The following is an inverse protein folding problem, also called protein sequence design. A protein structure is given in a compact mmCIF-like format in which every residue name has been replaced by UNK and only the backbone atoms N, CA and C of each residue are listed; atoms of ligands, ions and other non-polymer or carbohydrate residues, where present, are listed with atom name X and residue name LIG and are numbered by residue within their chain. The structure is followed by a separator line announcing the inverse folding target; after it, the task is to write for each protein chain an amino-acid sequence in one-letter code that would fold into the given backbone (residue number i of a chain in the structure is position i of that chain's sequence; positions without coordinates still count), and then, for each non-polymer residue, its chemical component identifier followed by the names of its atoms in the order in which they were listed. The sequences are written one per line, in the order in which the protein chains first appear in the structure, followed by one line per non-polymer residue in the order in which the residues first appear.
data_IF_535942185046
#
_entry.id   IF_535942185046
#
_cell.length_a   1.000
_cell.length_b   1.000
_cell.length_c   1.000
_cell.angle_alpha   90.00
_cell.angle_beta   90.00
_cell.angle_gamma   90.00
#
_symmetry.space_group_name_H-M   'P 1'
#
loop_
_entity.id
_entity.type
_entity.pdbx_description
1 polymer ?
#
# COMPACT_ATOMS: atom_id res chain seq x y z
N UNK A 1 8.78 30.77 0.58
CA UNK A 1 8.25 30.69 1.80
C UNK A 1 7.92 32.27 1.01
N UNK A 2 6.85 33.00 1.42
CA UNK A 2 6.59 34.85 1.01
C UNK A 2 6.18 35.32 2.09
N UNK A 3 6.97 36.34 2.30
CA UNK A 3 7.10 37.17 3.53
C UNK A 3 6.44 38.98 2.94
N UNK A 4 5.22 38.82 3.26
CA UNK A 4 3.79 39.91 2.61
C UNK A 4 4.09 40.73 4.03
N UNK A 5 4.49 42.00 3.69
CA UNK A 5 3.98 43.27 3.91
C UNK A 5 2.82 43.42 4.07
N UNK A 6 2.03 43.65 5.24
CA UNK A 6 0.86 43.65 5.51
C UNK A 6 -0.02 44.52 4.40
N UNK A 7 -0.55 43.63 3.81
CA UNK A 7 -1.33 44.86 2.72
C UNK A 7 -2.99 44.81 2.84
N UNK A 8 -3.61 45.63 2.43
CA UNK A 8 -5.38 45.70 2.98
C UNK A 8 -5.99 44.91 2.44
N UNK A 9 -5.33 44.10 1.19
CA UNK A 9 -6.02 42.94 0.11
C UNK A 9 -5.98 41.52 1.20
N UNK A 10 -4.96 41.62 2.32
CA UNK A 10 -5.07 40.26 3.26
C UNK A 10 -6.05 40.67 4.48
N UNK A 11 -6.60 41.54 4.96
CA UNK A 11 -7.61 41.66 5.86
C UNK A 11 -8.82 41.55 5.62
N UNK A 12 -9.06 40.35 6.53
CA UNK A 12 -10.21 39.53 6.57
C UNK A 12 -10.10 38.14 6.06
N UNK A 13 -8.50 37.60 5.43
CA UNK A 13 -8.70 36.48 4.77
C UNK A 13 -9.02 36.77 3.65
N UNK A 14 -9.32 37.80 2.42
CA UNK A 14 -9.80 37.90 1.58
C UNK A 14 -11.61 37.80 1.55
N UNK A 15 -12.38 37.43 2.18
CA UNK A 15 -13.67 37.29 2.69
C UNK A 15 -14.26 38.75 3.05
N UNK A 16 -13.57 39.62 3.69
CA UNK A 16 -14.04 40.60 3.95
C UNK A 16 -14.36 41.72 2.70
N UNK A 17 -15.47 42.60 2.98
CA UNK A 17 -15.58 43.70 1.71
C UNK A 17 -14.69 44.89 2.66
N UNK A 18 -13.74 45.52 2.11
CA UNK A 18 -12.54 46.49 2.23
C UNK A 18 -13.14 47.52 2.04
N UNK A 19 -12.94 48.40 3.50
CA UNK A 19 -13.18 49.96 3.45
C UNK A 19 -11.85 50.56 2.97
N UNK A 20 -12.62 52.25 2.51
CA UNK A 20 -11.11 53.02 2.11
C UNK A 20 -10.21 52.91 3.19
N UNK A 21 -10.00 53.47 4.36
CA UNK A 21 -9.49 53.31 5.55
C UNK A 21 -8.53 51.91 6.05
N UNK A 22 -9.18 50.79 5.06
CA UNK A 22 -8.13 49.63 5.14
C UNK A 22 -6.72 49.56 4.44
N UNK A 23 -6.75 50.82 3.24
CA UNK A 23 -6.03 51.10 2.13
C UNK A 23 -5.34 52.44 2.25
N UNK A 24 -5.69 52.58 3.60
CA UNK A 24 -4.81 54.13 4.18
C UNK A 24 -4.46 53.97 5.85
N UNK A 25 -4.59 52.92 6.20
CA UNK A 25 -4.53 52.61 7.60
C UNK A 25 -2.62 52.72 7.95
N UNK A 26 -2.18 52.83 9.08
CA UNK A 26 -1.13 52.58 8.94
C UNK A 26 -0.37 51.48 9.95
N UNK A 27 0.05 50.37 9.23
CA UNK A 27 -0.12 49.21 10.24
C UNK A 27 0.97 49.15 11.22
N UNK A 28 1.46 50.26 11.48
CA UNK A 28 2.44 50.93 12.83
C UNK A 28 1.76 51.74 13.25
N UNK A 29 1.81 51.78 14.70
CA UNK A 29 1.79 50.54 15.47
C UNK A 29 0.78 49.59 15.31
N UNK A 30 -0.33 50.12 14.78
CA UNK A 30 -1.25 48.75 14.81
C UNK A 30 -0.98 47.58 14.46
N UNK A 31 -0.06 46.84 14.56
CA UNK A 31 -0.06 45.23 14.08
C UNK A 31 -1.24 44.56 13.70
N UNK A 32 -2.03 44.18 12.79
CA UNK A 32 -3.13 42.97 12.74
C UNK A 32 -2.65 41.65 13.02
N UNK A 33 -3.73 41.11 13.87
CA UNK A 33 -3.46 39.74 14.44
C UNK A 33 -3.39 38.46 13.47
N UNK A 34 -2.30 37.61 13.12
CA UNK A 34 -1.98 36.59 12.17
C UNK A 34 -3.42 35.70 12.31
N UNK A 35 -3.74 35.24 11.40
CA UNK A 35 -4.67 34.25 10.92
C UNK A 35 -6.31 34.61 11.18
N UNK A 36 -6.68 35.71 12.13
CA UNK A 36 -7.64 35.89 12.07
C UNK A 36 -7.67 37.18 11.73
N UNK A 37 -6.88 38.32 11.31
CA UNK A 37 -7.30 39.30 10.45
C UNK A 37 -6.45 39.01 9.08
N UNK A 38 -5.57 38.12 9.01
CA UNK A 38 -5.00 37.95 7.32
C UNK A 38 -4.51 36.80 7.20
N UNK A 39 -4.34 35.60 6.19
CA UNK A 39 -3.91 34.58 5.69
C UNK A 39 -2.58 33.89 6.13
N UNK A 40 -1.82 35.06 6.93
CA UNK A 40 -0.79 34.46 7.02
C UNK A 40 -0.20 34.13 8.77
N UNK A 41 1.30 33.15 8.69
CA UNK A 41 1.14 32.94 10.09
C UNK A 41 2.04 34.15 10.59
N UNK A 42 2.51 35.07 9.79
CA UNK A 42 3.48 35.91 10.78
C UNK A 42 3.45 37.29 9.84
N UNK A 43 3.67 38.18 10.33
CA UNK A 43 3.67 39.57 9.75
C UNK A 43 4.74 40.46 10.36
N UNK A 44 5.71 41.33 9.66
CA UNK A 44 6.55 42.47 10.12
C UNK A 44 6.23 43.72 9.12
N UNK A 45 5.99 44.94 10.49
CA UNK A 45 5.86 45.62 9.99
C UNK A 45 6.64 47.33 11.15
N UNK A 46 6.87 47.84 10.57
CA UNK A 46 7.83 48.93 10.71
C UNK A 46 7.38 50.50 10.66
N UNK A 47 8.14 51.55 11.58
CA UNK A 47 7.87 52.73 11.65
C UNK A 47 7.64 53.19 10.22
N UNK A 48 8.18 52.98 9.35
CA UNK A 48 7.95 53.42 7.79
C UNK A 48 7.51 52.88 6.80
N UNK A 49 6.68 51.59 7.22
CA UNK A 49 6.01 50.65 6.52
C UNK A 49 4.39 51.50 6.14
N UNK A 50 4.10 52.23 5.48
CA UNK A 50 3.57 53.49 5.09
C UNK A 50 2.46 53.22 3.49
N UNK A 51 3.33 52.16 3.21
CA UNK A 51 2.86 51.75 1.77
C UNK A 51 2.56 49.91 1.48
N UNK A 52 1.23 49.66 1.09
CA UNK A 52 0.76 48.11 0.43
C UNK A 52 1.67 47.06 0.75
N UNK A 53 3.11 47.61 -0.14
CA UNK A 53 4.19 46.51 0.17
C UNK A 53 5.46 47.44 -0.07
N UNK A 54 6.29 47.72 1.15
CA UNK A 54 7.49 48.19 1.29
C UNK A 54 8.67 47.19 1.57
N UNK A 55 9.27 47.41 0.88
CA UNK A 55 10.79 46.96 1.16
C UNK A 55 11.32 47.12 2.52
N UNK A 56 11.08 45.96 3.63
CA UNK A 56 11.66 45.92 4.50
C UNK A 56 13.21 45.70 4.45
N UNK A 57 13.86 46.24 5.55
CA UNK A 57 15.29 46.63 5.90
C UNK A 57 15.70 45.02 6.33
N UNK A 58 17.18 43.88 5.95
CA UNK A 58 17.25 43.36 6.25
C UNK A 58 16.26 42.05 5.82
N UNK A 59 15.25 42.34 5.29
CA UNK A 59 14.58 40.60 5.09
C UNK A 59 14.63 39.62 4.29
N UNK A 60 15.71 39.95 3.16
CA UNK A 60 16.08 38.85 2.71
C UNK A 60 17.09 38.53 3.43
N UNK A 61 17.99 39.08 4.46
CA UNK A 61 18.79 38.51 5.35
C UNK A 61 18.06 37.48 6.18
N UNK A 62 16.90 37.87 6.72
CA UNK A 62 15.96 36.78 7.23
C UNK A 62 15.56 36.06 6.59
N UNK A 63 14.82 36.47 5.61
CA UNK A 63 14.50 34.91 4.68
C UNK A 63 15.53 33.86 4.98
N UNK A 64 16.95 34.36 4.40
CA UNK A 64 18.20 33.65 4.12
C UNK A 64 18.50 32.92 5.60
N UNK A 65 18.18 33.47 7.09
CA UNK A 65 18.18 33.07 7.97
C UNK A 65 17.27 31.50 8.14
N UNK A 66 15.97 32.31 8.06
CA UNK A 66 14.86 30.95 8.50
C UNK A 66 15.24 30.03 7.47
N UNK A 67 15.43 29.87 6.36
CA UNK A 67 15.83 29.29 5.39
C UNK A 67 17.55 28.32 5.46
N UNK A 68 18.46 28.73 6.35
CA UNK A 68 19.31 27.33 7.07
C UNK A 68 18.68 27.48 8.61
N UNK A 69 17.51 27.16 9.11
CA UNK A 69 16.99 26.45 9.91
C UNK A 69 16.49 25.30 9.53
N UNK A 70 17.35 23.87 9.91
CA UNK A 70 16.71 22.86 9.50
C UNK A 70 17.11 21.76 10.38
N UNK A 71 16.24 20.59 10.42
CA UNK A 71 17.29 19.28 11.36
C UNK A 71 17.43 18.48 10.65
N UNK A 72 18.85 18.37 10.78
CA UNK A 72 20.09 17.19 11.17
C UNK A 72 19.77 16.09 11.96
N UNK A 73 20.33 15.26 11.43
CA UNK A 73 19.99 13.78 11.41
C UNK A 73 19.59 12.78 10.58
N UNK A 74 19.31 11.19 11.08
CA UNK A 74 18.98 10.63 10.13
C UNK A 74 17.92 10.32 9.67
N UNK A 75 17.79 9.58 8.01
CA UNK A 75 15.96 9.21 8.24
C UNK A 75 15.98 7.95 8.01
N UNK A 76 17.12 7.08 8.35
CA UNK A 76 16.67 5.75 9.24
C UNK A 76 17.54 5.47 10.36
N UNK A 77 16.91 6.23 11.78
CA UNK A 77 17.51 6.24 12.58
C UNK A 77 17.69 4.83 13.18
N UNK A 78 18.69 4.27 14.40
CA UNK A 78 18.48 3.69 15.11
C UNK A 78 18.12 4.26 16.55
N UNK A 79 17.80 3.45 17.43
CA UNK A 79 17.65 3.91 19.13
C UNK A 79 19.09 4.83 19.75
N UNK A 80 19.32 5.31 20.20
CA UNK A 80 20.11 6.48 20.23
C UNK A 80 20.41 7.40 19.68
N UNK A 81 19.84 7.38 17.83
CA UNK A 81 20.53 8.32 17.60
C UNK A 81 19.44 9.84 18.05
N UNK A 82 20.67 11.22 17.36
CA UNK A 82 20.37 12.50 17.84
C UNK A 82 19.81 13.27 16.41
N UNK A 83 18.84 14.12 16.99
CA UNK A 83 18.34 14.98 15.99
C UNK A 83 18.61 16.38 16.70
N UNK A 84 18.90 17.01 15.85
CA UNK A 84 19.39 18.72 16.02
C UNK A 84 18.46 19.76 14.92
N UNK A 85 18.48 20.63 15.70
CA UNK A 85 17.98 21.48 14.43
C UNK A 85 19.32 22.73 14.61
N UNK A 86 20.14 23.02 13.69
CA UNK A 86 21.00 23.62 12.65
C UNK A 86 20.20 25.12 12.73
N UNK A 87 21.45 25.60 13.18
CA UNK A 87 21.31 27.30 13.18
C UNK A 87 19.85 28.43 13.91
N UNK A 88 20.57 27.33 15.14
CA UNK A 88 19.11 28.01 16.09
C UNK A 88 19.64 28.14 17.19
N UNK A 89 19.91 29.08 18.08
CA UNK A 89 20.16 29.44 19.13
C UNK A 89 18.89 29.58 20.17
N UNK A 90 18.00 29.02 20.18
CA UNK A 90 16.77 28.93 21.35
C UNK A 90 16.55 27.74 21.56
N UNK A 91 16.60 27.55 22.79
CA UNK A 91 15.88 25.95 23.40
C UNK A 91 14.60 25.26 22.51
N UNK A 92 15.39 24.03 22.08
CA UNK A 92 14.06 23.15 21.47
C UNK A 92 13.42 22.11 22.28
N UNK A 93 12.31 22.18 21.82
CA UNK A 93 11.38 20.78 21.98
C UNK A 93 11.09 19.87 21.10
N UNK A 94 11.03 18.76 21.28
CA UNK A 94 11.51 17.78 20.43
C UNK A 94 9.77 17.41 20.54
N UNK A 95 9.51 16.55 19.41
CA UNK A 95 8.00 15.82 19.48
C UNK A 95 8.06 14.90 18.46
N UNK A 96 7.09 13.99 18.07
CA UNK A 96 7.03 12.74 17.37
C UNK A 96 5.92 12.51 16.92
N UNK A 97 5.02 12.35 15.59
CA UNK A 97 3.52 11.92 15.18
C UNK A 97 3.29 11.04 15.59
N UNK A 98 3.53 9.76 16.17
CA UNK A 98 3.48 9.12 16.57
C UNK A 98 3.89 7.79 17.57
N UNK A 99 3.61 8.16 19.05
CA UNK A 99 4.44 7.54 19.87
C UNK A 99 4.17 5.92 19.83
N UNK A 100 3.50 5.30 19.22
CA UNK A 100 3.28 4.02 19.05
C UNK A 100 4.52 3.13 18.46
N UNK A 101 5.10 4.08 17.44
CA UNK A 101 6.26 3.74 16.44
C UNK A 101 7.63 3.90 16.94
N UNK A 102 7.68 5.13 17.53
CA UNK A 102 8.89 5.72 17.81
C UNK A 102 8.27 6.38 19.50
N UNK A 103 9.58 7.29 20.20
CA UNK A 103 9.53 8.02 21.04
C UNK A 103 10.69 8.76 20.74
N UNK A 104 10.82 10.09 21.60
CA UNK A 104 11.97 10.90 21.30
C UNK A 104 11.74 11.96 22.89
N UNK A 105 13.38 11.82 23.29
CA UNK A 105 13.35 12.69 24.34
C UNK A 105 13.10 14.60 24.31
N UNK A 106 12.16 15.23 24.72
CA UNK A 106 12.04 15.98 24.71
C UNK A 106 12.67 17.41 24.55
N UNK A 107 14.15 16.71 25.05
CA UNK A 107 15.26 18.07 25.76
C UNK A 107 16.43 17.80 24.69
N UNK A 108 16.91 16.67 24.51
CA UNK A 108 17.94 16.12 24.29
C UNK A 108 17.65 16.02 22.27
N UNK A 109 16.62 15.40 22.09
CA UNK A 109 16.36 14.81 20.52
C UNK A 109 16.77 13.48 20.20
N UNK A 110 17.08 13.03 21.29
CA UNK A 110 17.64 11.47 21.31
C UNK A 110 16.33 10.45 20.99
N UNK A 111 16.22 9.82 19.86
CA UNK A 111 15.35 8.69 19.26
C UNK A 111 15.61 7.19 20.00
N UNK A 112 13.82 6.64 20.36
CA UNK A 112 13.90 5.59 20.60
C UNK A 112 12.49 4.61 20.14
N UNK A 113 13.48 4.02 18.82
CA UNK A 113 12.36 3.10 18.32
C UNK A 113 11.40 1.95 19.55
N UNK A 114 10.75 1.69 19.15
CA UNK A 114 9.44 0.75 19.18
C UNK A 114 9.15 -0.49 18.38
N UNK A 115 8.63 -0.07 17.22
CA UNK A 115 7.90 -0.83 15.78
C UNK A 115 8.29 -0.02 14.74
N UNK A 116 8.39 -0.81 13.20
CA UNK A 116 8.80 -0.04 12.59
C UNK A 116 7.44 0.57 11.92
N UNK A 117 7.63 1.74 10.87
CA UNK A 117 7.04 2.72 10.44
C UNK A 117 7.29 4.24 10.29
N UNK A 118 6.32 5.12 10.09
CA UNK A 118 6.69 6.66 9.75
C UNK A 118 6.67 7.53 10.24
N UNK A 119 7.76 8.39 10.92
CA UNK A 119 7.03 9.42 11.80
C UNK A 119 7.84 10.46 11.23
N UNK A 120 6.89 11.57 11.74
CA UNK A 120 7.13 12.87 11.79
C UNK A 120 7.92 13.82 13.16
N UNK A 121 9.22 13.65 13.22
CA UNK A 121 9.76 14.16 14.16
C UNK A 121 9.89 16.15 14.12
N UNK A 122 9.67 16.80 15.32
CA UNK A 122 9.12 18.12 14.78
C UNK A 122 10.05 18.51 15.89
N UNK A 123 10.73 19.63 15.84
CA UNK A 123 11.44 20.63 16.80
C UNK A 123 10.56 21.91 16.70
N UNK A 124 10.36 21.92 18.37
CA UNK A 124 9.39 23.70 18.44
C UNK A 124 10.42 24.77 19.17
N UNK A 125 10.99 25.53 19.23
CA UNK A 125 11.41 26.60 19.62
C UNK A 125 10.31 28.24 19.98
N UNK A 126 10.40 28.61 20.94
CA UNK A 126 10.21 29.72 21.19
C UNK A 126 11.37 31.15 20.74
N UNK A 127 10.89 31.71 19.99
CA UNK A 127 11.59 33.04 19.65
C UNK A 127 10.78 34.51 20.81
N UNK A 128 11.44 35.56 20.41
CA UNK A 128 10.86 37.17 21.00
C UNK A 128 9.38 37.33 20.37
N UNK A 129 8.89 36.52 19.79
CA UNK A 129 8.00 37.10 18.42
C UNK A 129 7.07 35.79 18.46
N UNK A 130 7.10 34.79 19.03
CA UNK A 130 6.04 33.87 18.94
C UNK A 130 6.59 31.95 18.98
N UNK A 131 6.10 30.98 18.43
CA UNK A 131 6.29 30.08 17.86
C UNK A 131 6.60 29.57 17.26
N UNK A 132 7.80 28.47 16.66
CA UNK A 132 8.15 28.17 15.57
C UNK A 132 8.70 26.90 15.74
N UNK A 133 7.58 26.13 14.33
CA UNK A 133 7.44 24.67 14.12
C UNK A 133 8.37 24.40 12.65
N UNK A 134 9.60 23.08 13.13
CA UNK A 134 9.92 22.78 11.88
C UNK A 134 9.77 21.06 12.02
N UNK A 135 9.78 20.28 11.05
CA UNK A 135 9.65 19.41 11.17
C UNK A 135 10.30 18.45 10.18
N UNK A 136 10.79 17.12 10.43
CA UNK A 136 11.34 15.80 9.51
C UNK A 136 10.63 14.82 9.80
N UNK A 137 10.68 14.64 8.18
CA UNK A 137 10.01 13.26 8.46
C UNK A 137 11.27 11.71 7.98
N UNK A 138 11.08 10.60 8.93
CA UNK A 138 11.67 9.61 9.32
C UNK A 138 11.11 7.96 9.41
N UNK A 139 12.12 7.12 8.61
CA UNK A 139 11.32 6.30 9.05
C UNK A 139 11.82 5.28 9.60
N UNK A 140 11.94 4.83 10.83
CA UNK A 140 12.02 4.07 11.88
C UNK A 140 11.64 2.21 11.47
N UNK A 141 13.12 1.66 11.51
CA UNK A 141 13.04 0.67 11.17
C UNK A 141 12.24 0.02 9.32
N UNK A 142 12.15 -0.92 8.75
CA UNK A 142 11.86 -1.15 7.32
C UNK A 142 10.43 -1.96 8.17
N UNK A 143 9.61 -1.15 6.64
CA UNK A 143 8.08 -1.59 6.58
C UNK A 143 7.89 -3.41 6.16
N UNK A 144 6.87 -3.61 6.36
CA UNK A 144 6.32 -5.39 6.14
C UNK A 144 6.42 -5.34 4.47
N UNK A 145 6.19 -5.40 3.93
CA UNK A 145 6.04 -6.52 2.44
C UNK A 145 5.23 -8.01 2.46
N UNK A 146 4.73 -7.94 0.66
CA UNK A 146 4.49 -8.89 0.73
C UNK A 146 4.66 -8.95 -0.65
N UNK A 147 4.64 -10.48 -1.51
CA UNK A 147 5.01 -10.25 -2.99
C UNK A 147 3.54 -10.67 -3.29
N UNK A 148 3.20 -9.89 -5.09
CA UNK A 148 2.26 -9.90 -5.22
C UNK A 148 2.77 -10.44 -6.66
N UNK A 149 2.05 -11.41 -7.61
CA UNK A 149 2.49 -11.71 -8.93
C UNK A 149 1.20 -11.34 -10.03
N UNK A 150 1.74 -10.66 -10.58
CA UNK A 150 0.90 -10.58 -12.21
C UNK A 150 1.22 -11.27 -13.64
N UNK A 151 0.40 -11.94 -14.60
CA UNK A 151 1.01 -12.33 -15.13
C UNK A 151 0.35 -11.33 -16.35
N UNK A 152 1.25 -11.40 -17.34
CA UNK A 152 1.10 -10.18 -18.85
C UNK A 152 1.01 -11.00 -19.82
N UNK A 153 0.39 -12.60 -19.75
CA UNK A 153 0.68 -13.29 -20.77
C UNK A 153 1.84 -13.96 -21.20
N UNK A 154 3.12 -13.46 -21.15
CA UNK A 154 4.13 -13.52 -21.78
C UNK A 154 5.39 -13.78 -20.60
N UNK A 155 5.16 -12.75 -19.34
CA UNK A 155 6.26 -12.83 -18.21
C UNK A 155 5.26 -13.03 -17.10
N UNK A 156 5.95 -13.43 -15.85
CA UNK A 156 5.61 -13.60 -14.87
C UNK A 156 6.40 -12.34 -13.72
N UNK A 157 5.51 -11.67 -13.26
CA UNK A 157 5.72 -10.45 -12.71
C UNK A 157 5.53 -10.29 -11.50
N UNK A 158 7.08 -10.59 -10.56
CA UNK A 158 6.51 -10.21 -9.25
C UNK A 158 6.68 -8.83 -8.91
N UNK A 159 5.68 -8.35 -7.90
CA UNK A 159 5.76 -7.38 -7.56
C UNK A 159 5.75 -6.89 -5.82
N UNK A 160 6.90 -6.02 -5.27
CA UNK A 160 6.76 -5.78 -3.92
C UNK A 160 5.93 -5.00 -3.52
N UNK A 161 5.19 -5.36 -2.46
CA UNK A 161 3.79 -4.63 -1.80
C UNK A 161 4.47 -4.13 -0.56
N UNK A 162 4.16 -2.95 -0.17
CA UNK A 162 4.43 -2.36 1.00
C UNK A 162 2.89 -2.34 1.94
N UNK A 163 3.17 -3.02 2.74
CA UNK A 163 2.00 -3.13 3.58
C UNK A 163 1.61 -1.98 4.42
N UNK A 164 2.35 -0.83 4.65
CA UNK A 164 2.20 0.48 5.26
C UNK A 164 2.35 1.54 4.45
N UNK A 165 1.71 2.40 3.98
CA UNK A 165 1.71 3.84 3.21
C UNK A 165 2.99 3.82 2.19
N UNK A 166 2.55 3.28 0.95
CA UNK A 166 3.67 3.34 0.09
C UNK A 166 4.23 4.45 -0.43
N UNK A 167 3.65 5.35 -0.44
CA UNK A 167 4.19 6.56 -0.82
C UNK A 167 5.25 6.94 -0.69
N UNK A 168 5.19 6.97 0.93
CA UNK A 168 6.32 6.96 1.38
C UNK A 168 7.92 6.45 1.21
N UNK A 169 7.12 5.02 1.42
CA UNK A 169 8.57 4.18 1.19
C UNK A 169 9.30 4.30 -0.62
N UNK A 170 8.04 4.62 -1.45
CA UNK A 170 8.85 5.44 -2.85
C UNK A 170 9.63 6.20 -3.09
N UNK A 171 9.70 7.20 -1.73
CA UNK A 171 10.16 8.41 -1.84
C UNK A 171 11.63 8.23 -1.41
N UNK A 172 11.86 7.10 -0.40
CA UNK A 172 12.82 6.04 -0.04
C UNK A 172 14.07 5.76 -0.96
N UNK A 173 13.30 4.95 -1.65
CA UNK A 173 13.32 4.34 -3.42
C UNK A 173 14.45 5.28 -4.03
N UNK A 174 13.25 6.04 -4.32
CA UNK A 174 13.27 7.35 -5.17
C UNK A 174 14.88 7.93 -4.61
N UNK A 175 14.75 8.75 -3.45
CA UNK A 175 16.29 8.91 -3.01
C UNK A 175 17.56 8.02 -3.17
N UNK A 176 17.18 6.87 -3.16
CA UNK A 176 18.67 5.48 -2.71
C UNK A 176 19.05 4.86 -2.06
N UNK A 177 17.69 5.60 -0.49
CA UNK A 177 18.20 4.97 0.54
C UNK A 177 18.27 4.08 1.11
N UNK A 178 17.24 3.28 0.12
CA UNK A 178 16.51 1.50 0.38
C UNK A 178 16.57 0.69 -1.31
N UNK A 179 17.15 -0.48 -1.29
CA UNK A 179 17.50 -1.39 -2.39
C UNK A 179 16.40 -2.42 -2.08
N UNK A 180 15.97 -2.97 -3.16
CA UNK A 180 15.63 -4.64 -3.58
C UNK A 180 16.45 -5.08 -3.95
N UNK A 181 16.59 -6.05 -3.01
CA UNK A 181 17.46 -7.52 -3.28
C UNK A 181 16.10 -8.72 -4.04
N UNK A 182 16.00 -9.43 -4.82
CA UNK A 182 15.49 -10.39 -5.11
C UNK A 182 16.21 -11.24 -5.56
N UNK A 183 15.76 -12.47 -5.34
CA UNK A 183 16.43 -14.28 -5.30
C UNK A 183 15.43 -14.79 -5.87
N UNK A 184 15.65 -15.75 -6.86
CA UNK A 184 15.02 -16.76 -7.56
C UNK A 184 15.86 -18.13 -6.82
N UNK A 185 14.65 -18.89 -6.86
CA UNK A 185 15.56 -20.49 -6.32
C UNK A 185 14.36 -21.52 -7.57
N UNK A 186 15.04 -22.10 -8.37
CA UNK A 186 14.64 -23.51 -9.38
C UNK A 186 14.80 -24.81 -8.82
N UNK A 187 14.54 -25.92 -8.79
CA UNK A 187 14.84 -27.04 -8.45
C UNK A 187 16.32 -27.29 -7.92
N UNK A 188 16.15 -27.40 -7.00
CA UNK A 188 17.55 -27.94 -6.23
C UNK A 188 19.02 -26.80 -6.29
N UNK A 189 18.88 -25.81 -7.60
CA UNK A 189 19.94 -24.76 -7.20
C UNK A 189 19.79 -23.70 -6.08
N UNK A 190 21.23 -22.94 -5.63
CA UNK A 190 21.54 -21.99 -4.42
C UNK A 190 20.40 -20.98 -5.34
N UNK A 191 19.98 -20.11 -4.41
CA UNK A 191 19.52 -18.57 -4.29
C UNK A 191 20.10 -17.73 -4.87
N UNK A 192 19.95 -17.41 -6.31
CA UNK A 192 20.46 -16.26 -7.23
C UNK A 192 20.16 -15.10 -6.76
N UNK A 193 20.83 -14.56 -6.27
CA UNK A 193 20.35 -12.78 -5.51
C UNK A 193 20.94 -11.63 -6.95
N UNK A 194 19.65 -10.88 -7.09
CA UNK A 194 19.70 -9.64 -7.96
C UNK A 194 19.41 -8.30 -7.36
N UNK A 195 20.29 -7.11 -6.91
CA UNK A 195 19.95 -6.25 -6.78
C UNK A 195 19.19 -5.42 -7.72
N UNK A 196 18.14 -4.56 -6.89
CA UNK A 196 17.61 -3.58 -8.45
C UNK A 196 16.70 -2.67 -7.74
N UNK A 197 16.67 -1.32 -7.99
CA UNK A 197 15.74 -0.23 -7.43
C UNK A 197 14.50 -0.31 -7.83
N UNK A 198 13.43 -1.22 -8.75
CA UNK A 198 12.70 -1.18 -8.75
C UNK A 198 11.78 -2.50 -8.12
N UNK A 199 10.72 -2.08 -7.18
CA UNK A 199 9.95 -3.03 -6.77
C UNK A 199 8.97 -3.82 -7.32
N UNK A 200 9.49 -3.99 -9.06
CA UNK A 200 9.02 -5.15 -9.73
C UNK A 200 10.62 -5.68 -10.54
N UNK A 201 9.56 -7.62 -10.41
CA UNK A 201 11.23 -8.63 -10.87
C UNK A 201 10.20 -9.44 -11.47
N UNK A 202 10.87 -9.28 -12.97
CA UNK A 202 10.22 -10.20 -14.28
C UNK A 202 10.88 -11.34 -14.01
N UNK A 203 10.28 -12.64 -14.11
CA UNK A 203 10.96 -13.74 -13.25
C UNK A 203 11.43 -14.40 -15.48
N UNK A 204 10.98 -13.86 -16.10
CA UNK A 204 11.25 -13.98 -17.75
C UNK A 204 9.76 -15.03 -17.88
N UNK A 205 9.99 -15.65 -19.15
CA UNK A 205 9.52 -16.70 -19.57
C UNK A 205 9.81 -17.98 -18.73
N UNK A 206 9.21 -18.45 -18.09
CA UNK A 206 9.04 -19.44 -16.59
C UNK A 206 9.07 -21.33 -17.85
N UNK A 207 10.42 -21.99 -17.51
CA UNK A 207 10.61 -23.24 -18.15
C UNK A 207 9.13 -23.94 -17.34
N UNK A 208 8.48 -24.73 -18.47
CA UNK A 208 6.95 -24.78 -18.11
C UNK A 208 6.87 -25.98 -17.25
N UNK A 209 7.72 -26.45 -16.60
CA UNK A 209 7.90 -27.72 -15.92
C UNK A 209 8.42 -27.51 -13.94
N UNK A 210 8.52 -26.27 -13.63
CA UNK A 210 9.44 -25.73 -12.13
C UNK A 210 8.44 -24.79 -11.58
N UNK A 211 8.15 -25.89 -10.11
CA UNK A 211 7.95 -24.71 -8.96
C UNK A 211 9.15 -23.50 -9.06
N UNK A 212 9.00 -22.60 -9.04
CA UNK A 212 9.93 -21.33 -8.72
C UNK A 212 9.66 -20.30 -7.38
N UNK A 213 10.29 -20.47 -6.75
CA UNK A 213 10.48 -19.54 -5.29
C UNK A 213 11.14 -18.53 -5.70
N UNK A 214 9.89 -17.52 -5.39
CA UNK A 214 10.63 -16.12 -5.24
C UNK A 214 10.90 -15.35 -3.73
N UNK A 215 12.30 -15.21 -4.07
CA UNK A 215 12.60 -14.25 -2.87
C UNK A 215 12.82 -13.03 -3.01
N UNK A 216 12.38 -12.22 -1.83
CA UNK A 216 12.47 -10.75 -1.83
C UNK A 216 12.87 -10.44 -0.37
N UNK A 217 14.15 -9.21 -0.49
CA UNK A 217 14.15 -8.49 0.53
C UNK A 217 14.58 -6.80 0.56
N UNK A 218 14.35 -5.74 1.68
CA UNK A 218 14.81 -4.74 1.51
C UNK A 218 16.23 -4.70 2.40
N UNK A 219 17.17 -3.72 1.05
CA UNK A 219 18.08 -3.52 2.18
C UNK A 219 18.18 -1.68 2.39
N UNK A 220 18.60 -1.05 3.67
CA UNK A 220 19.17 0.10 3.44
C UNK A 220 20.20 0.56 3.59
N UNK A 221 20.78 1.73 3.16
CA UNK A 221 21.89 2.12 2.98
C UNK A 221 23.03 2.32 4.83
N UNK A 222 22.19 2.27 5.54
CA UNK A 222 22.48 1.73 6.61
C UNK A 222 23.27 0.28 7.05
N UNK A 223 22.87 -0.43 6.18
CA UNK A 223 23.02 -1.95 6.08
C UNK A 223 21.72 -2.80 6.93
N UNK A 224 21.02 -2.27 6.98
CA UNK A 224 19.67 -2.71 7.69
C UNK A 224 19.09 -3.18 6.67
N UNK A 225 18.60 -5.20 6.69
CA UNK A 225 17.99 -5.57 5.84
C UNK A 225 16.67 -6.46 6.89
N UNK A 226 15.40 -6.21 5.75
CA UNK A 226 14.06 -7.14 6.02
C UNK A 226 14.43 -8.17 6.29
N UNK A 227 13.35 -8.70 6.56
CA UNK A 227 13.29 -9.93 6.72
C UNK A 227 12.85 -10.41 5.54
N UNK A 228 13.18 -11.51 5.26
CA UNK A 228 13.27 -12.70 3.47
C UNK A 228 11.92 -12.78 3.37
N UNK A 229 11.03 -12.11 2.60
CA UNK A 229 9.76 -12.60 1.83
C UNK A 229 10.12 -14.10 0.95
N UNK A 230 9.10 -14.74 0.97
CA UNK A 230 9.20 -15.90 -0.43
C UNK A 230 7.76 -15.96 -1.35
N UNK A 231 7.34 -16.26 -2.26
CA UNK A 231 6.43 -16.60 -2.93
C UNK A 231 6.72 -17.53 -3.57
N UNK A 232 6.02 -18.84 -3.76
CA UNK A 232 6.22 -19.67 -4.93
C UNK A 232 5.30 -19.89 -6.07
N UNK A 233 5.78 -19.48 -7.18
CA UNK A 233 4.64 -19.30 -8.45
C UNK A 233 5.39 -20.68 -8.91
N UNK A 234 4.19 -21.80 -9.39
CA UNK A 234 3.70 -22.85 -9.87
C UNK A 234 3.05 -22.71 -11.81
N UNK A 235 4.22 -22.97 -12.55
CA UNK A 235 4.29 -22.62 -13.66
C UNK A 235 3.66 -24.31 -14.39
N UNK A 236 3.77 -25.10 -13.62
CA UNK A 236 2.90 -26.80 -13.89
C UNK A 236 1.63 -26.65 -14.20
N UNK A 237 0.31 -25.79 -13.59
CA UNK A 237 -1.11 -25.69 -13.65
C UNK A 237 -1.21 -25.03 -14.27
N UNK A 238 -1.96 -25.26 -15.92
CA UNK A 238 -2.30 -24.27 -16.88
C UNK A 238 -3.86 -23.68 -16.91
N UNK A 239 -4.62 -24.08 -15.13
CA UNK A 239 -5.44 -23.45 -14.99
C UNK A 239 -5.85 -22.15 -13.81
N UNK A 240 -6.26 -21.88 -13.80
CA UNK A 240 -7.23 -20.93 -13.23
C UNK A 240 -8.26 -20.71 -12.50
N UNK A 241 -8.32 -20.58 -11.09
CA UNK A 241 -9.84 -20.85 -10.75
C UNK A 241 -10.08 -19.43 -10.05
N UNK A 242 -11.29 -19.23 -10.71
CA UNK A 242 -11.92 -17.65 -10.10
C UNK A 242 -13.32 -18.35 -9.79
N UNK A 243 -13.76 -17.77 -8.78
CA UNK A 243 -13.13 -16.92 -7.34
C UNK A 243 -12.33 -17.89 -6.55
N UNK A 244 -11.21 -17.19 -6.35
CA UNK A 244 -10.69 -18.37 -5.19
C UNK A 244 -11.31 -17.96 -3.83
N UNK A 245 -11.13 -16.72 -3.27
CA UNK A 245 -11.73 -16.40 -2.12
C UNK A 245 -13.75 -16.04 -2.41
N UNK A 246 -14.31 -16.42 -1.43
CA UNK A 246 -15.63 -15.79 -1.29
C UNK A 246 -15.71 -15.37 0.01
N UNK A 247 -15.98 -13.86 0.06
CA UNK A 247 -15.94 -13.09 1.60
C UNK A 247 -17.44 -12.72 1.57
N UNK A 248 -17.97 -12.90 3.55
CA UNK A 248 -18.87 -12.53 3.68
C UNK A 248 -18.78 -11.69 4.50
N UNK A 249 -19.36 -10.05 4.82
CA UNK A 249 -19.55 -9.45 5.54
C UNK A 249 -20.64 -9.57 7.02
N UNK A 250 -20.89 -8.76 7.56
CA UNK A 250 -21.58 -8.67 8.75
C UNK A 250 -22.94 -8.49 7.99
N UNK A 251 -23.19 -7.43 7.16
CA UNK A 251 -24.51 -7.15 6.65
C UNK A 251 -25.03 -8.38 5.55
N UNK A 252 -24.13 -9.52 5.32
CA UNK A 252 -24.23 -10.28 4.52
C UNK A 252 -24.13 -10.02 3.07
N UNK A 253 -22.89 -9.28 2.69
CA UNK A 253 -23.01 -8.44 1.42
C UNK A 253 -21.50 -10.18 1.20
N UNK A 254 -21.91 -9.90 -0.04
CA UNK A 254 -20.56 -10.93 -0.67
C UNK A 254 -19.92 -10.42 -1.82
N UNK A 255 -18.38 -10.90 -1.59
CA UNK A 255 -17.01 -10.05 -1.98
C UNK A 255 -16.33 -11.38 -2.64
N UNK A 256 -16.44 -11.58 -4.42
CA UNK A 256 -15.65 -12.15 -4.77
C UNK A 256 -14.31 -12.02 -5.09
N UNK A 257 -13.34 -12.14 -5.06
CA UNK A 257 -12.08 -12.16 -5.19
C UNK A 257 -11.63 -12.96 -6.68
N UNK A 258 -11.83 -12.07 -7.64
CA UNK A 258 -10.72 -12.54 -9.03
C UNK A 258 -9.01 -12.39 -8.63
N UNK A 259 -7.58 -12.77 -9.19
CA UNK A 259 -6.87 -12.54 -8.92
C UNK A 259 -6.52 -11.13 -7.76
N UNK A 260 -6.78 -9.98 -8.44
CA UNK A 260 -6.58 -8.97 -7.77
C UNK A 260 -7.81 -8.03 -7.52
N UNK A 261 -9.13 -8.45 -8.56
CA UNK A 261 -10.28 -7.38 -8.07
C UNK A 261 -11.39 -7.81 -7.13
N UNK A 262 -12.02 -6.96 -6.11
CA UNK A 262 -13.09 -7.54 -5.62
C UNK A 262 -14.53 -6.99 -6.47
N UNK A 263 -15.37 -7.90 -6.12
CA UNK A 263 -16.57 -7.34 -6.89
C UNK A 263 -18.01 -7.86 -5.64
N UNK A 264 -18.70 -6.62 -5.81
CA UNK A 264 -19.94 -7.15 -5.22
C UNK A 264 -20.47 -8.49 -5.64
N UNK A 265 -21.03 -9.21 -5.28
CA UNK A 265 -22.19 -10.07 -6.28
C UNK A 265 -23.16 -10.04 -5.68
N UNK A 266 -24.24 -9.58 -6.46
CA UNK A 266 -25.83 -9.56 -6.40
C UNK A 266 -26.54 -11.47 -7.07
N UNK A 267 -27.08 -11.66 -5.65
CA UNK A 267 -27.44 -12.86 -5.35
C UNK A 267 -27.96 -13.71 -6.10
N UNK A 268 -27.22 -14.35 -7.03
CA UNK A 268 -27.54 -15.04 -8.15
C UNK A 268 -26.50 -16.46 -7.53
N UNK A 269 -26.49 -17.66 -8.01
CA UNK A 269 -25.94 -19.04 -7.48
C UNK A 269 -24.44 -18.49 -7.92
N UNK A 270 -23.86 -18.93 -6.99
CA UNK A 270 -22.42 -18.73 -6.89
C UNK A 270 -21.46 -19.59 -8.13
N UNK A 271 -20.84 -19.01 -8.78
CA UNK A 271 -20.33 -19.44 -10.54
C UNK A 271 -18.67 -19.34 -9.86
N UNK A 272 -18.21 -20.85 -10.33
CA UNK A 272 -16.94 -21.01 -9.93
C UNK A 272 -16.65 -21.23 -11.75
N UNK A 273 -15.63 -19.79 -12.31
CA UNK A 273 -15.02 -19.53 -13.25
C UNK A 273 -13.46 -21.06 -13.48
N UNK A 274 -13.19 -22.28 -13.90
CA UNK A 274 -12.25 -22.59 -14.40
C UNK A 274 -11.36 -21.69 -15.89
N UNK A 275 -10.49 -20.95 -15.65
CA UNK A 275 -9.74 -20.20 -16.98
C UNK A 275 -8.60 -20.96 -17.02
N UNK A 276 -8.80 -21.41 -18.44
CA UNK A 276 -7.45 -22.05 -18.93
C UNK A 276 -6.48 -20.86 -19.06
N UNK A 277 -5.17 -21.08 -19.04
CA UNK A 277 -4.47 -19.80 -19.34
C UNK A 277 -3.84 -19.37 -20.68
N UNK A 278 -3.85 -18.63 -21.12
CA UNK A 278 -3.69 -18.47 -23.00
C UNK A 278 -2.32 -18.33 -23.29
N UNK A 279 -1.43 -18.96 -22.52
CA UNK A 279 -0.02 -19.57 -23.19
C UNK A 279 -0.48 -20.97 -23.36
N UNK A 280 -1.47 -21.75 -23.02
CA UNK A 280 -1.54 -23.27 -23.34
C UNK A 280 -2.27 -23.43 -24.94
N UNK A 281 -2.70 -21.80 -25.52
CA UNK A 281 -3.35 -21.93 -26.93
C UNK A 281 -2.20 -21.84 -28.22
N UNK A 282 -1.24 -21.62 -27.74
CA UNK A 282 -0.07 -21.63 -28.85
C UNK A 282 0.50 -22.70 -29.46
N UNK A 283 0.39 -24.07 -28.78
CA UNK A 283 0.83 -25.25 -29.70
C UNK A 283 0.82 -26.55 -28.47
N UNK A 284 -0.45 -27.08 -29.03
CA UNK A 284 -0.41 -28.84 -29.05
C UNK A 284 -1.15 -28.80 -27.92
N UNK A 285 -2.41 -28.53 -27.33
CA UNK A 285 -3.16 -29.57 -26.37
C UNK A 285 -3.78 -29.99 -26.85
N UNK A 286 -3.64 -31.33 -26.87
CA UNK A 286 -4.22 -32.86 -27.33
C UNK A 286 -6.00 -32.95 -26.95
N UNK A 287 -6.34 -33.19 -27.99
CA UNK A 287 -8.37 -32.91 -27.32
C UNK A 287 -8.79 -33.24 -26.12
N UNK A 288 -7.67 -34.04 -25.01
CA UNK A 288 -7.59 -34.17 -23.92
C UNK A 288 -6.63 -33.48 -22.51
N UNK A 289 -5.92 -32.06 -23.21
CA UNK A 289 -5.56 -31.31 -22.53
C UNK A 289 -6.86 -30.48 -21.93
N UNK A 290 -7.93 -30.49 -21.94
CA UNK A 290 -9.03 -29.64 -21.70
C UNK A 290 -9.66 -30.34 -20.07
N UNK A 291 -10.64 -29.41 -19.54
CA UNK A 291 -11.07 -29.74 -18.49
C UNK A 291 -12.28 -30.66 -18.98
N UNK A 292 -12.86 -31.49 -18.79
CA UNK A 292 -14.03 -32.12 -18.63
C UNK A 292 -15.25 -32.49 -17.62
N UNK A 293 -14.23 -32.64 -16.02
CA UNK A 293 -15.38 -32.56 -15.01
C UNK A 293 -14.55 -31.93 -13.62
N UNK A 294 -15.43 -31.68 -12.85
CA UNK A 294 -14.89 -30.81 -11.58
C UNK A 294 -15.64 -32.09 -10.47
N UNK A 295 -14.88 -32.61 -9.91
CA UNK A 295 -15.03 -32.83 -8.33
C UNK A 295 -14.85 -31.46 -7.18
N UNK A 296 -15.68 -31.63 -6.30
CA UNK A 296 -15.98 -30.78 -5.23
C UNK A 296 -16.01 -31.29 -4.27
N UNK A 297 -15.37 -31.50 -2.88
CA UNK A 297 -14.84 -32.13 -1.97
C UNK A 297 -14.98 -34.10 -2.07
N UNK A 298 -14.60 -34.77 -3.41
CA UNK A 298 -14.86 -35.77 -3.56
C UNK A 298 -15.94 -36.29 -3.93
N UNK A 299 -16.74 -35.09 -3.57
CA UNK A 299 -18.26 -35.94 -3.85
C UNK A 299 -19.39 -35.42 -4.61
N UNK A 300 -18.95 -34.05 -5.08
CA UNK A 300 -20.01 -33.42 -6.34
C UNK A 300 -19.22 -33.53 -7.47
N UNK A 301 -19.69 -33.81 -8.40
CA UNK A 301 -19.15 -34.12 -10.13
C UNK A 301 -20.24 -33.32 -10.66
N UNK A 302 -19.24 -32.49 -11.73
CA UNK A 302 -20.26 -31.11 -12.83
C UNK A 302 -19.56 -32.27 -14.00
N UNK A 303 -20.24 -32.62 -14.60
CA UNK A 303 -19.91 -32.83 -16.04
C UNK A 303 -19.89 -31.91 -17.10
N UNK A 304 -19.45 -31.94 -18.49
CA UNK A 304 -20.21 -31.10 -19.52
C UNK A 304 -19.57 -31.76 -20.94
N UNK A 305 -20.27 -31.47 -21.92
CA UNK A 305 -20.53 -32.68 -23.03
C UNK A 305 -19.93 -31.46 -24.10
N UNK A 306 -19.99 -30.30 -24.52
CA UNK A 306 -19.93 -29.03 -25.42
C UNK A 306 -18.61 -28.25 -25.35
N UNK A 307 -17.91 -28.52 -25.87
CA UNK A 307 -17.17 -27.32 -26.28
C UNK A 307 -16.93 -25.87 -26.63
N UNK A 308 -17.33 -24.54 -26.15
CA UNK A 308 -17.82 -23.73 -26.34
C UNK A 308 -17.07 -23.69 -27.79
N UNK A 309 -17.20 -23.67 -29.04
CA UNK A 309 -16.33 -23.91 -30.13
C UNK A 309 -16.62 -22.43 -30.78
N UNK A 310 -15.19 -21.50 -30.61
CA UNK A 310 -15.03 -20.32 -30.85
C UNK A 310 -13.61 -19.86 -30.89
N UNK A 311 -12.89 -19.33 -31.80
CA UNK A 311 -12.15 -18.91 -31.90
C UNK A 311 -11.31 -18.01 -30.53
N UNK A 312 -12.14 -17.53 -29.42
CA UNK A 312 -11.68 -16.53 -28.49
C UNK A 312 -10.58 -16.87 -27.89
N UNK A 313 -9.54 -15.99 -27.47
CA UNK A 313 -8.56 -16.74 -26.59
C UNK A 313 -8.44 -16.73 -25.16
N UNK A 314 -9.52 -16.81 -24.65
CA UNK A 314 -10.13 -16.87 -23.03
C UNK A 314 -11.28 -17.94 -23.29
N UNK A 315 -10.43 -19.08 -22.76
CA UNK A 315 -11.63 -20.07 -22.95
C UNK A 315 -11.99 -20.43 -21.07
N UNK A 316 -12.84 -19.76 -20.89
CA UNK A 316 -13.36 -19.31 -19.31
C UNK A 316 -14.58 -20.27 -19.58
N UNK A 317 -14.65 -21.80 -18.25
CA UNK A 317 -15.71 -22.80 -18.24
C UNK A 317 -16.04 -22.26 -16.91
N UNK A 318 -17.25 -21.45 -16.93
CA UNK A 318 -18.03 -21.83 -15.62
C UNK A 318 -18.49 -23.18 -15.37
N UNK A 319 -18.79 -23.45 -14.04
CA UNK A 319 -19.14 -23.93 -13.29
C UNK A 319 -19.79 -23.41 -12.14
N UNK A 320 -21.26 -23.70 -11.21
CA UNK A 320 -21.95 -23.40 -10.24
C UNK A 320 -21.07 -24.11 -8.69
N UNK A 321 -20.79 -23.96 -8.38
CA UNK A 321 -19.85 -24.32 -7.06
C UNK A 321 -20.71 -25.12 -6.45
N UNK A 322 -22.13 -23.84 -6.22
CA UNK A 322 -23.42 -24.53 -5.18
C UNK A 322 -24.81 -23.51 -6.27
N UNK A 323 -25.92 -24.62 -5.96
CA UNK A 323 -26.72 -24.34 -6.40
C UNK A 323 -27.64 -23.22 -5.18
N UNK A 324 -28.83 -22.28 -5.75
CA UNK A 324 -28.92 -21.50 -4.39
C UNK A 324 -29.32 -21.61 -3.08
N UNK A 325 -30.10 -22.19 -3.24
CA UNK A 325 -30.18 -23.08 -2.17
C UNK A 325 -29.51 -23.53 -1.08
N UNK A 326 -28.35 -24.69 -1.75
CA UNK A 326 -26.95 -24.75 -1.14
C UNK A 326 -26.13 -23.55 -1.19
N UNK A 327 -26.11 -22.89 -1.80
CA UNK A 327 -25.27 -21.82 -1.55
C UNK A 327 -26.03 -20.87 0.21
N UNK A 328 -26.98 -20.92 0.17
CA UNK A 328 -27.77 -20.23 1.31
C UNK A 328 -28.31 -20.96 2.61
N UNK A 329 -27.62 -21.89 1.94
CA UNK A 329 -27.16 -23.16 3.09
C UNK A 329 -26.30 -23.06 3.85
N UNK A 330 -25.25 -22.71 3.39
CA UNK A 330 -23.62 -22.82 3.04
C UNK A 330 -23.65 -21.35 3.90
N UNK A 331 -24.33 -20.18 3.47
CA UNK A 331 -24.14 -18.82 3.96
C UNK A 331 -25.14 -18.20 5.84
N UNK A 332 -25.83 -19.69 5.60
CA UNK A 332 -26.74 -19.25 6.70
C UNK A 332 -25.53 -20.27 8.02
N UNK A 333 -24.61 -20.78 7.63
CA UNK A 333 -23.40 -21.05 8.85
C UNK A 333 -23.01 -20.14 8.75
N UNK A 334 -22.37 -19.58 8.10
CA UNK A 334 -21.36 -18.15 8.47
C UNK A 334 -21.80 -17.19 9.53
N UNK A 335 -21.18 -16.51 10.22
CA UNK A 335 -21.00 -15.70 10.63
C UNK A 335 -21.85 -14.54 10.26
N UNK A 336 -22.50 -13.91 10.45
CA UNK A 336 -23.33 -14.01 12.05
C UNK A 336 -24.00 -14.26 12.23
N UNK A 337 -25.11 -15.08 11.09
CA UNK A 337 -25.87 -16.18 10.89
C UNK A 337 -25.83 -17.59 11.65
N UNK A 338 -24.33 -17.83 11.41
CA UNK A 338 -24.40 -19.00 12.46
C UNK A 338 -22.79 -18.94 13.08
N UNK A 339 -22.22 -20.19 13.03
CA UNK A 339 -20.44 -19.97 14.36
C UNK A 339 -19.30 -20.38 13.14
N UNK A 340 -19.55 -20.86 12.29
CA UNK A 340 -18.65 -20.89 11.05
C UNK A 340 -17.83 -19.72 10.72
N UNK A 341 -16.44 -19.45 10.63
CA UNK A 341 -15.76 -18.38 10.32
C UNK A 341 -15.27 -18.78 8.70
N UNK A 342 -14.54 -20.19 8.54
CA UNK A 342 -14.63 -20.44 7.30
C UNK A 342 -14.76 -21.92 6.91
N UNK A 343 -14.95 -22.05 6.10
CA UNK A 343 -15.13 -23.07 5.08
C UNK A 343 -13.99 -23.54 3.73
N UNK A 344 -13.53 -24.27 3.33
CA UNK A 344 -12.60 -24.58 2.28
C UNK A 344 -13.55 -26.06 1.84
N UNK A 345 -13.46 -25.63 0.50
CA UNK A 345 -13.45 -26.62 -0.55
C UNK A 345 -12.67 -26.66 -1.55
N UNK A 346 -12.09 -28.48 -1.66
CA UNK A 346 -11.48 -28.89 -1.98
C UNK A 346 -11.95 -29.25 -3.72
N UNK A 347 -11.51 -28.47 -4.59
CA UNK A 347 -11.93 -28.40 -6.53
C UNK A 347 -10.79 -29.04 -6.56
N UNK A 348 -11.33 -30.40 -7.85
CA UNK A 348 -10.21 -31.29 -8.32
C UNK A 348 -10.88 -31.18 -9.66
N UNK A 349 -10.03 -30.38 -10.86
CA UNK A 349 -10.36 -30.59 -12.13
C UNK A 349 -10.17 -31.76 -12.95
N UNK A 350 -10.49 -32.07 -13.94
CA UNK A 350 -10.24 -33.69 -14.73
C UNK A 350 -10.31 -33.71 -16.02
N UNK A 351 -9.36 -33.91 -16.53
CA UNK A 351 -10.13 -34.10 -18.23
C UNK A 351 -11.37 -35.39 -18.37
N UNK A 352 -11.37 -35.33 -19.70
CA UNK A 352 -12.64 -36.12 -20.51
C UNK A 352 -12.56 -37.64 -19.81
N UNK A 353 -11.36 -38.16 -19.64
CA UNK A 353 -11.25 -39.68 -19.33
C UNK A 353 -10.56 -39.88 -18.30
N UNK A 354 -11.01 -38.23 -17.23
CA UNK A 354 -10.71 -38.80 -15.72
C UNK A 354 -9.11 -38.78 -14.95
N UNK A 355 -8.24 -38.05 -15.87
CA UNK A 355 -7.35 -37.80 -14.97
C UNK A 355 -7.11 -36.52 -14.70
N UNK A 356 -6.08 -36.19 -13.95
CA UNK A 356 -5.86 -35.22 -12.62
C UNK A 356 -5.52 -34.18 -13.50
N UNK A 357 -5.90 -32.88 -13.76
CA UNK A 357 -5.46 -31.29 -14.30
C UNK A 357 -5.17 -30.60 -13.34
N UNK A 358 -5.85 -30.54 -12.29
CA UNK A 358 -5.58 -29.34 -11.40
C UNK A 358 -6.83 -29.72 -9.74
N UNK A 359 -5.80 -29.56 -8.71
CA UNK A 359 -6.35 -29.80 -7.52
C UNK A 359 -5.97 -28.22 -7.21
N UNK A 360 -6.93 -27.46 -6.35
CA UNK A 360 -7.07 -26.32 -5.66
C UNK A 360 -7.93 -25.81 -4.65
N UNK A 361 -8.04 -25.66 -3.40
CA UNK A 361 -9.05 -24.93 -2.28
C UNK A 361 -9.46 -23.52 -3.34
N UNK A 362 -11.07 -23.57 -2.90
CA UNK A 362 -11.61 -22.61 -2.38
C UNK A 362 -12.10 -22.28 -1.39
N UNK A 363 -11.95 -21.28 -1.03
CA UNK A 363 -12.32 -20.58 0.57
C UNK A 363 -13.78 -19.33 0.72
N UNK A 364 -14.23 -20.10 1.45
CA UNK A 364 -15.09 -19.32 2.36
C UNK A 364 -14.92 -18.55 3.52
N UNK A 365 -15.14 -17.17 3.78
CA UNK A 365 -14.45 -16.67 5.08
C UNK A 365 -15.95 -15.76 5.28
N UNK A 366 -15.68 -15.37 6.60
CA UNK A 366 -16.37 -14.37 7.15
C UNK A 366 -15.41 -13.27 8.26
N UNK A 367 -15.61 -12.21 7.45
CA UNK A 367 -14.80 -11.22 8.01
C UNK A 367 -16.12 -9.93 8.45
N UNK A 368 -15.81 -9.73 9.53
CA UNK A 368 -16.96 -8.84 9.88
C UNK A 368 -17.02 -7.07 9.40
N UNK A 369 -15.35 -6.46 9.80
CA UNK A 369 -15.59 -5.19 8.95
C UNK A 369 -14.86 -5.42 7.75
N UNK A 370 -15.46 -5.91 6.77
CA UNK A 370 -14.65 -5.92 5.10
C UNK A 370 -14.39 -4.51 4.36
N UNK A 371 -13.12 -4.55 4.41
CA UNK A 371 -13.10 -2.85 3.81
C UNK A 371 -13.23 -2.73 2.65
N UNK A 372 -14.11 -2.22 1.85
CA UNK A 372 -14.34 -1.58 -0.06
C UNK A 372 -13.85 -1.48 -0.79
N UNK A 373 -13.22 -2.67 -1.90
CA UNK A 373 -12.16 -2.22 -2.45
C UNK A 373 -10.75 -2.96 -2.86
N UNK A 374 -10.40 -4.06 -1.26
CA UNK A 374 -9.22 -4.68 -0.90
C UNK A 374 -8.97 -5.88 -0.29
N UNK A 375 -8.53 -6.39 -0.89
CA UNK A 375 -8.45 -8.29 -0.20
C UNK A 375 -7.44 -7.69 0.97
N UNK A 376 -7.60 -8.08 2.07
CA UNK A 376 -7.24 -8.15 3.67
C UNK A 376 -5.82 -9.28 3.33
N UNK A 377 -4.85 -9.29 3.96
CA UNK A 377 -2.99 -9.41 3.55
C UNK A 377 -3.52 -11.11 4.30
N UNK A 378 -3.81 -11.10 5.59
CA UNK A 378 -4.39 -12.05 6.10
C UNK A 378 -5.04 -13.78 5.15
N UNK A 379 -5.86 -13.06 4.07
CA UNK A 379 -6.37 -13.84 3.41
C UNK A 379 -5.51 -14.58 1.65
N UNK A 380 -4.56 -13.70 1.61
CA UNK A 380 -3.39 -13.82 0.91
C UNK A 380 -2.82 -15.36 1.63
N UNK A 381 -2.02 -14.78 2.91
CA UNK A 381 -1.11 -15.76 3.74
C UNK A 381 -1.89 -16.69 4.18
N UNK A 382 -3.50 -17.18 4.64
CA UNK A 382 -4.05 -18.15 4.17
C UNK A 382 -4.34 -18.95 2.88
N UNK A 383 -4.16 -18.15 1.84
CA UNK A 383 -3.93 -19.22 0.42
C UNK A 383 -2.72 -20.25 0.70
N UNK A 384 -1.20 -19.66 1.29
CA UNK A 384 -0.14 -20.45 1.15
C UNK A 384 0.03 -21.56 2.23
N UNK A 385 -0.85 -21.81 3.23
CA UNK A 385 -1.29 -22.57 3.81
C UNK A 385 -1.81 -23.83 3.44
N UNK A 386 -2.49 -23.89 2.42
CA UNK A 386 -3.48 -24.85 1.84
C UNK A 386 -2.86 -25.36 0.51
#
# INVERSE_FOLDING_TARGET
MFVPTASALDIGIGRRTLAVSDYTRSYWPDIPQPLVEMPYQAVIAESKASDHISEIENMYEWILEQMRIYISGPLSPKSGDRYVLENCSYPVRWSISDMSIAAIDPLSGEITLKKPGVVKVTATYQYEYGTVSRSKTVMVGLPDFYISTSEDGMVAIATAKCRTNGSMFKMLVDAGLVEYEWGTKTWGNPIEWTVQKDSVFALGVPERMYRTTIYMRVKTASGLTSPVYSYTYDASNPFTLNPKFIVSNAEGELYLTTNYTIASAEGWPLSLNVQLSKYYELAGIEPGGVPGKIIVNGEREHWWDEYPGGQSMDVGINFYLFDEDEFDGYRRQMKPWGDTEMMVFKVLVQDRWGKDMMTAPVIFIYIEDFPDGYMPSDLLDLYDQF
#
